data_IF_334213023650
#
_entry.id   IF_334213023650
#
_cell.length_a   1.000
_cell.length_b   1.000
_cell.length_c   1.000
_cell.angle_alpha   90.00
_cell.angle_beta   90.00
_cell.angle_gamma   90.00
#
_symmetry.space_group_name_H-M   'P 1'
#
loop_
_entity.id
_entity.type
_entity.pdbx_description
1 polymer ?
#
# COMPACT_ATOMS: atom_id res chain seq x y z
N UNK A 1 -24.79 78.09 10.48
CA UNK A 1 -23.76 77.45 9.51
C UNK A 1 -23.14 76.49 10.57
N UNK A 2 -22.46 75.30 10.56
CA UNK A 2 -22.24 74.09 11.06
C UNK A 2 -21.72 74.12 12.24
N UNK A 3 -21.25 73.42 13.18
CA UNK A 3 -20.95 72.86 14.56
C UNK A 3 -20.27 72.44 14.15
N UNK A 4 -18.47 71.90 14.81
CA UNK A 4 -17.30 71.41 14.83
C UNK A 4 -16.82 71.58 16.10
N UNK A 5 -16.97 70.12 16.79
CA UNK A 5 -15.50 69.47 17.47
C UNK A 5 -14.40 69.79 17.98
N UNK A 6 -13.88 69.14 18.49
CA UNK A 6 -13.76 67.98 19.23
C UNK A 6 -12.07 68.05 20.23
N UNK A 7 -12.33 67.60 21.01
CA UNK A 7 -11.36 67.24 22.00
C UNK A 7 -11.49 66.60 23.78
N UNK A 8 -11.58 65.25 23.46
CA UNK A 8 -11.11 64.00 24.42
C UNK A 8 -10.23 63.17 24.00
N UNK A 9 -9.12 62.82 25.77
CA UNK A 9 -7.79 62.53 25.03
C UNK A 9 -7.94 60.97 25.05
N UNK A 10 -7.56 60.09 24.63
CA UNK A 10 -7.21 58.76 24.21
C UNK A 10 -5.79 58.67 25.30
N UNK A 11 -6.53 57.54 26.15
CA UNK A 11 -5.43 57.11 26.77
C UNK A 11 -5.07 55.54 26.37
N UNK A 12 -3.58 55.16 26.24
CA UNK A 12 -2.99 53.90 25.77
C UNK A 12 -2.91 53.19 27.04
N UNK A 13 -3.55 51.92 27.24
CA UNK A 13 -2.77 50.51 27.97
C UNK A 13 -2.36 49.65 26.76
N UNK A 14 -1.07 49.52 26.86
CA UNK A 14 -0.09 48.25 25.92
C UNK A 14 -0.67 46.70 26.33
N UNK A 15 -1.35 46.49 25.91
CA UNK A 15 -1.30 44.50 25.85
C UNK A 15 0.09 43.71 25.52
N UNK A 16 0.64 43.35 26.70
CA UNK A 16 1.87 42.55 26.19
C UNK A 16 1.24 41.14 25.74
N UNK A 17 0.79 40.63 25.28
CA UNK A 17 0.58 39.44 24.48
C UNK A 17 2.13 38.14 24.19
N UNK A 18 1.86 37.43 25.55
CA UNK A 18 2.68 35.81 25.33
C UNK A 18 1.95 35.31 24.57
N UNK A 19 2.57 34.87 23.21
CA UNK A 19 2.06 33.88 22.39
C UNK A 19 2.62 32.41 22.65
N UNK A 20 1.99 31.97 23.74
CA UNK A 20 2.85 30.40 24.12
C UNK A 20 2.20 29.40 22.97
N UNK A 21 3.46 29.45 21.92
CA UNK A 21 2.99 28.78 21.09
C UNK A 21 2.82 27.08 21.30
N UNK A 22 2.17 26.33 21.10
CA UNK A 22 1.81 24.74 21.74
C UNK A 22 1.92 23.99 20.27
N UNK A 23 3.25 23.41 20.98
CA UNK A 23 3.72 22.66 19.79
C UNK A 23 3.07 20.75 19.59
N UNK A 24 1.96 21.20 18.95
CA UNK A 24 1.27 19.81 19.07
C UNK A 24 1.87 18.92 18.24
N UNK A 25 2.69 18.18 18.99
CA UNK A 25 3.38 16.90 18.28
C UNK A 25 2.03 15.84 18.15
N UNK A 26 1.90 16.22 16.74
CA UNK A 26 1.40 15.02 16.09
C UNK A 26 1.60 13.32 16.17
N UNK A 27 0.85 12.75 17.54
CA UNK A 27 1.22 11.74 17.95
C UNK A 27 0.34 10.90 16.76
N UNK A 28 1.11 10.48 15.54
CA UNK A 28 0.03 9.69 15.08
C UNK A 28 -0.46 8.32 15.64
N UNK A 29 -1.27 8.14 15.92
CA UNK A 29 -1.74 7.12 16.86
C UNK A 29 -1.77 5.53 15.77
N UNK A 30 -0.53 4.85 15.47
CA UNK A 30 -0.57 3.97 15.03
C UNK A 30 -1.14 3.47 15.23
N UNK A 31 -2.20 2.63 14.22
CA UNK A 31 -3.20 1.75 13.62
C UNK A 31 -2.72 0.57 15.13
N UNK A 32 -3.53 -0.07 16.26
CA UNK A 32 -2.91 -0.95 16.46
C UNK A 32 -3.40 -2.48 15.68
N UNK A 33 -2.45 -2.57 14.86
CA UNK A 33 -2.86 -3.87 14.37
C UNK A 33 -2.62 -5.44 15.34
N UNK A 34 -3.51 -6.14 15.44
CA UNK A 34 -3.39 -7.41 15.66
C UNK A 34 -2.35 -8.69 15.58
N UNK A 35 -1.54 -8.57 17.00
CA UNK A 35 -0.45 -9.43 16.69
C UNK A 35 -0.59 -10.55 15.39
N UNK A 36 -1.43 -11.52 15.38
CA UNK A 36 -2.21 -12.08 14.55
C UNK A 36 -3.49 -12.27 14.44
N UNK A 37 -3.33 -13.05 12.73
CA UNK A 37 -5.11 -12.99 12.08
C UNK A 37 -4.87 -13.73 10.58
N UNK A 38 -6.15 -13.49 10.63
CA UNK A 38 -6.22 -14.04 9.08
C UNK A 38 -5.98 -12.88 7.96
N UNK A 39 -5.77 -13.69 6.96
CA UNK A 39 -5.41 -12.79 5.39
C UNK A 39 -7.03 -12.75 4.86
N UNK A 40 -7.61 -12.09 4.86
CA UNK A 40 -8.87 -12.03 4.24
C UNK A 40 -8.85 -11.28 3.09
N UNK A 41 -8.07 -10.64 2.24
CA UNK A 41 -8.44 -9.66 1.54
C UNK A 41 -8.62 -9.43 -0.20
N UNK A 42 -8.89 -8.60 -0.26
CA UNK A 42 -9.11 -8.68 -1.76
C UNK A 42 -8.26 -7.22 -2.36
N UNK A 43 -7.98 -7.07 -3.64
CA UNK A 43 -7.16 -5.88 -4.25
C UNK A 43 -7.39 -5.63 -5.70
N UNK A 44 -7.06 -4.83 -6.11
CA UNK A 44 -7.10 -4.54 -7.65
C UNK A 44 -5.29 -3.86 -7.87
N UNK A 45 -4.96 -5.07 -8.96
CA UNK A 45 -4.00 -4.93 -9.57
C UNK A 45 -4.19 -3.89 -11.20
N UNK A 46 -3.00 -3.32 -11.26
CA UNK A 46 -2.84 -3.22 -12.30
C UNK A 46 -1.28 -2.75 -12.96
N UNK A 47 -1.24 -3.35 -13.86
CA UNK A 47 0.47 -3.27 -14.15
C UNK A 47 0.58 -3.10 -15.73
N UNK A 48 2.17 -3.42 -16.17
CA UNK A 48 3.01 -3.12 -17.24
C UNK A 48 3.91 -4.09 -17.64
N UNK A 49 3.99 -4.46 -18.84
CA UNK A 49 5.43 -4.91 -19.27
C UNK A 49 6.38 -4.35 -19.06
N UNK A 50 7.88 -4.76 -18.45
CA UNK A 50 8.73 -3.75 -18.29
C UNK A 50 9.45 -4.51 -19.25
N UNK A 51 9.85 -5.76 -19.51
CA UNK A 51 10.58 -6.39 -20.81
C UNK A 51 10.17 -7.69 -21.05
N UNK A 52 9.81 -8.05 -22.14
CA UNK A 52 9.68 -9.50 -22.78
C UNK A 52 10.81 -10.15 -23.64
N UNK A 53 11.79 -11.29 -23.94
CA UNK A 53 12.14 -11.70 -24.56
C UNK A 53 11.91 -12.94 -24.93
N UNK A 54 11.38 -13.08 -26.20
CA UNK A 54 11.35 -14.45 -26.91
C UNK A 54 12.37 -15.30 -26.79
N UNK A 55 12.19 -16.47 -26.43
CA UNK A 55 12.80 -17.68 -26.90
C UNK A 55 12.49 -18.04 -28.01
N UNK A 56 11.03 -18.79 -28.04
CA UNK A 56 10.51 -20.01 -29.03
C UNK A 56 9.24 -19.83 -28.98
N UNK A 57 8.11 -19.60 -30.24
CA UNK A 57 6.55 -19.67 -30.30
C UNK A 57 6.39 -18.53 -29.02
N UNK A 58 5.59 -18.65 -28.06
CA UNK A 58 5.25 -18.10 -27.23
C UNK A 58 5.90 -18.38 -26.01
N UNK A 59 6.79 -18.51 -25.72
CA UNK A 59 7.74 -19.11 -24.77
C UNK A 59 8.44 -17.76 -24.76
N UNK A 60 8.83 -17.01 -23.51
CA UNK A 60 9.81 -16.26 -23.40
C UNK A 60 9.76 -15.66 -21.89
N UNK A 61 10.93 -14.85 -21.95
CA UNK A 61 11.63 -14.71 -20.19
C UNK A 61 11.15 -12.93 -20.15
N UNK A 62 10.42 -12.80 -18.64
CA UNK A 62 9.59 -11.52 -18.65
C UNK A 62 10.23 -11.11 -17.84
N UNK A 63 10.04 -9.68 -17.32
CA UNK A 63 9.62 -9.01 -15.69
C UNK A 63 8.51 -7.71 -16.34
N UNK A 64 7.52 -7.68 -15.07
CA UNK A 64 6.55 -7.09 -14.88
C UNK A 64 6.75 -6.32 -13.73
N UNK A 65 5.92 -5.09 -13.70
CA UNK A 65 5.61 -4.22 -12.18
C UNK A 65 4.36 -3.97 -12.60
N UNK A 66 4.15 -4.10 -11.22
CA UNK A 66 2.70 -3.43 -11.03
C UNK A 66 2.20 -2.72 -9.25
N UNK A 67 0.94 -1.69 -9.41
CA UNK A 67 0.67 -1.80 -8.13
C UNK A 67 -0.50 -2.16 -7.80
N UNK A 68 -0.80 -2.69 -6.78
CA UNK A 68 -1.45 -2.83 -6.01
C UNK A 68 -2.37 -1.89 -5.27
N UNK A 69 -3.79 -2.11 -5.12
CA UNK A 69 -4.62 -0.92 -4.47
C UNK A 69 -5.41 -1.96 -3.40
N UNK A 70 -5.74 -1.78 -1.84
CA UNK A 70 -6.48 -2.67 -1.19
C UNK A 70 -6.97 -1.42 -0.32
N UNK A 71 -8.49 -1.16 -0.66
CA UNK A 71 -9.03 0.10 0.01
C UNK A 71 -10.36 -0.48 0.61
N UNK A 72 -10.78 -2.02 0.81
CA UNK A 72 -11.41 -2.58 1.50
C UNK A 72 -11.70 -3.54 1.62
N UNK A 73 -10.90 -4.05 3.15
CA UNK A 73 -10.21 -5.34 3.46
C UNK A 73 -10.45 -5.32 4.74
N UNK A 74 -11.88 -4.71 5.56
CA UNK A 74 -11.99 -4.74 6.90
C UNK A 74 -11.98 -6.02 7.82
N UNK A 75 -11.77 -7.28 7.80
CA UNK A 75 -11.97 -7.81 7.85
C UNK A 75 -10.00 -8.65 7.96
N UNK A 76 -9.41 -7.91 7.51
CA UNK A 76 -8.17 -8.20 7.28
C UNK A 76 -6.96 -6.66 7.97
N UNK A 77 -7.21 -6.46 8.94
CA UNK A 77 -6.15 -5.20 9.43
C UNK A 77 -5.67 -5.12 8.70
N UNK A 78 -4.07 -5.70 8.48
CA UNK A 78 -2.82 -6.14 7.25
C UNK A 78 -2.96 -5.58 6.37
N UNK A 79 -3.74 -5.98 5.46
CA UNK A 79 -4.64 -5.25 4.32
C UNK A 79 -5.53 -4.70 4.06
N UNK A 80 -5.71 -3.82 5.14
CA UNK A 80 -6.98 -2.52 5.08
C UNK A 80 -5.66 -1.19 4.89
N UNK A 81 -6.76 -0.52 3.86
CA UNK A 81 -6.14 0.55 3.37
C UNK A 81 -4.49 1.04 2.94
N UNK A 82 -4.10 -0.08 2.22
CA UNK A 82 -2.47 -0.30 1.91
C UNK A 82 -2.08 -0.07 0.20
N UNK A 83 -1.13 0.02 0.02
CA UNK A 83 -0.54 0.24 -1.68
C UNK A 83 0.49 -0.64 -1.54
N UNK A 84 0.41 -1.34 -2.41
CA UNK A 84 2.01 -2.06 -2.97
C UNK A 84 2.42 -1.87 -4.22
N UNK A 85 3.57 -1.85 -4.74
CA UNK A 85 4.40 -1.83 -5.55
C UNK A 85 5.39 -2.93 -5.80
N UNK A 86 4.93 -3.53 -6.75
CA UNK A 86 5.47 -5.18 -7.43
C UNK A 86 6.34 -5.47 -8.03
N UNK A 87 7.47 -6.23 -8.46
CA UNK A 87 8.16 -6.56 -9.60
C UNK A 87 8.71 -8.00 -10.12
N UNK A 88 8.41 -8.56 -10.27
CA UNK A 88 8.17 -10.00 -10.87
C UNK A 88 9.11 -10.27 -12.09
N UNK A 89 9.63 -11.31 -12.34
CA UNK A 89 10.61 -11.61 -13.20
C UNK A 89 10.16 -13.52 -13.44
N UNK A 90 9.92 -14.31 -14.34
CA UNK A 90 9.37 -15.58 -14.70
C UNK A 90 9.80 -16.04 -16.49
N UNK A 91 9.49 -17.20 -16.30
CA UNK A 91 10.01 -18.11 -18.18
C UNK A 91 8.20 -18.00 -17.96
N UNK A 92 7.57 -18.33 -18.88
CA UNK A 92 5.66 -18.01 -19.82
C UNK A 92 5.51 -19.85 -19.12
N UNK A 93 6.82 -20.67 -19.90
CA UNK A 93 6.53 -22.38 -19.73
C UNK A 93 7.04 -22.63 -18.49
N UNK A 94 7.50 -22.11 -17.24
CA UNK A 94 7.98 -22.67 -16.37
C UNK A 94 7.35 -21.73 -15.16
N UNK A 95 7.86 -20.91 -14.23
CA UNK A 95 7.48 -20.44 -12.86
C UNK A 95 7.63 -19.05 -12.83
N UNK A 96 7.07 -18.48 -12.63
CA UNK A 96 7.70 -16.42 -12.09
C UNK A 96 7.71 -16.85 -10.36
N UNK A 97 8.60 -15.43 -9.83
CA UNK A 97 8.59 -14.89 -8.77
C UNK A 97 8.72 -13.37 -8.79
N UNK A 98 8.02 -13.14 -7.37
CA UNK A 98 8.27 -11.69 -7.32
C UNK A 98 7.90 -11.17 -6.19
N UNK A 99 7.97 -9.99 -6.25
CA UNK A 99 8.02 -9.01 -4.67
C UNK A 99 7.10 -8.08 -4.53
N UNK A 100 6.17 -8.05 -3.73
CA UNK A 100 5.63 -6.63 -3.00
C UNK A 100 6.22 -5.89 -1.92
N UNK A 101 6.30 -4.65 -2.55
CA UNK A 101 6.56 -3.60 -1.15
C UNK A 101 5.21 -3.13 -1.02
N UNK A 102 4.32 -3.09 0.39
CA UNK A 102 3.56 -2.61 0.68
C UNK A 102 3.94 -1.20 1.64
N UNK A 103 2.81 -0.45 1.79
CA UNK A 103 2.89 0.95 2.46
C UNK A 103 1.55 1.07 2.80
N UNK A 104 1.85 1.35 4.13
CA UNK A 104 0.43 1.29 5.04
C UNK A 104 0.41 3.39 5.17
N UNK A 105 -0.47 3.93 5.50
CA UNK A 105 -1.36 5.10 6.15
C UNK A 105 -0.27 5.94 6.30
N UNK A 106 0.84 5.12 7.50
CA UNK A 106 1.64 5.59 8.28
C UNK A 106 3.01 5.61 8.05
N UNK A 107 3.39 5.17 6.67
CA UNK A 107 4.46 4.84 6.17
C UNK A 107 5.22 3.77 6.28
N UNK A 108 4.60 3.08 7.14
CA UNK A 108 5.22 1.63 7.76
C UNK A 108 5.10 0.47 6.59
N UNK A 109 5.91 -0.30 6.34
CA UNK A 109 5.91 -1.00 4.65
C UNK A 109 6.00 -2.61 5.71
N UNK A 110 5.86 -3.54 4.54
CA UNK A 110 5.98 -4.73 4.46
C UNK A 110 6.37 -5.90 3.42
N UNK A 111 7.18 -6.68 3.75
CA UNK A 111 7.56 -7.63 2.18
C UNK A 111 6.65 -8.56 1.76
N UNK A 112 6.16 -8.76 0.77
CA UNK A 112 5.44 -10.07 0.18
C UNK A 112 6.44 -10.55 -0.93
N UNK A 113 6.57 -11.83 -0.76
CA UNK A 113 7.37 -12.70 -1.60
C UNK A 113 6.42 -13.55 -2.41
N UNK A 114 6.59 -13.58 -3.64
CA UNK A 114 5.29 -14.67 -4.17
C UNK A 114 5.82 -15.47 -5.25
N UNK A 115 4.94 -16.71 -5.54
CA UNK A 115 5.64 -17.33 -6.71
C UNK A 115 4.20 -18.18 -7.61
N UNK A 116 4.44 -18.19 -8.91
CA UNK A 116 3.11 -19.29 -9.42
C UNK A 116 3.72 -19.79 -10.22
N UNK A 117 3.20 -20.98 -11.08
CA UNK A 117 3.59 -21.54 -12.32
C UNK A 117 3.20 -20.22 -13.62
N UNK A 118 3.87 -20.75 -14.72
CA UNK A 118 3.51 -19.71 -15.78
C UNK A 118 2.37 -20.55 -16.42
N UNK A 119 1.27 -19.22 -16.73
CA UNK A 119 -0.04 -19.23 -16.90
C UNK A 119 -0.76 -19.62 -15.82
N UNK A 120 -0.52 -19.61 -15.06
CA UNK A 120 -1.83 -19.72 -13.51
C UNK A 120 -1.99 -18.92 -13.28
N UNK A 121 -3.35 -18.29 -12.99
CA UNK A 121 -3.89 -17.24 -12.10
C UNK A 121 -4.38 -17.52 -10.50
N UNK A 122 -3.48 -18.41 -10.04
CA UNK A 122 -3.40 -18.79 -8.99
C UNK A 122 -1.82 -18.92 -8.16
N UNK A 123 -1.63 -18.59 -7.04
CA UNK A 123 -0.25 -19.07 -6.55
C UNK A 123 0.13 -18.69 -5.20
N UNK A 124 1.13 -18.34 -4.58
CA UNK A 124 1.52 -18.49 -3.12
C UNK A 124 2.20 -17.66 -2.66
N UNK A 125 2.36 -17.27 -1.31
CA UNK A 125 3.00 -15.98 -1.08
C UNK A 125 3.35 -15.96 0.48
N UNK A 126 4.39 -15.31 0.65
CA UNK A 126 4.81 -15.45 2.23
C UNK A 126 4.91 -13.50 2.35
N UNK A 127 5.01 -13.21 3.93
CA UNK A 127 5.79 -12.28 4.50
C UNK A 127 6.53 -12.64 4.96
N UNK A 128 7.85 -11.76 4.93
CA UNK A 128 9.59 -12.05 5.56
C UNK A 128 9.99 -11.18 5.80
N UNK A 129 9.39 -9.45 5.62
CA UNK A 129 10.23 -8.20 6.32
C UNK A 129 9.10 -7.29 6.30
N UNK A 130 9.55 -6.45 7.51
CA UNK A 130 8.55 -4.97 7.36
C UNK A 130 9.36 -3.71 8.14
N UNK A 131 8.77 -2.99 8.10
CA UNK A 131 9.04 -1.76 9.24
C UNK A 131 8.39 -1.53 9.95
N UNK A 132 8.32 -0.40 11.17
CA UNK A 132 7.78 -0.11 12.35
C UNK A 132 7.06 -1.04 12.62
N UNK A 133 5.40 -0.96 12.39
CA UNK A 133 4.64 -2.15 13.41
C UNK A 133 4.82 -3.35 12.73
N UNK A 134 5.14 -3.86 11.50
CA UNK A 134 5.66 -4.87 10.66
C UNK A 134 6.88 -5.45 11.24
N UNK A 135 7.45 -4.64 11.97
CA UNK A 135 8.94 -5.31 12.06
C UNK A 135 8.57 -6.69 12.80
N UNK A 136 9.33 -7.85 11.80
CA UNK A 136 9.67 -9.12 12.18
C UNK A 136 8.20 -10.17 11.53
N UNK A 137 7.64 -9.39 10.94
CA UNK A 137 6.24 -9.97 10.53
C UNK A 137 6.31 -11.20 9.83
N UNK A 138 5.91 -12.37 9.60
CA UNK A 138 6.08 -13.56 9.32
C UNK A 138 4.37 -13.88 8.61
N UNK A 139 4.41 -14.54 7.78
CA UNK A 139 3.08 -15.07 7.02
C UNK A 139 3.05 -16.07 5.94
N UNK A 140 1.96 -16.34 5.36
CA UNK A 140 1.64 -17.26 4.19
C UNK A 140 0.54 -17.10 3.94
N UNK A 141 -0.03 -16.92 2.67
CA UNK A 141 -1.17 -17.01 2.12
C UNK A 141 -1.19 -17.63 0.81
N UNK A 142 -2.10 -17.93 0.29
CA UNK A 142 -2.42 -18.28 -1.53
C UNK A 142 -3.22 -17.02 -1.94
N UNK A 143 -2.72 -17.05 -3.02
CA UNK A 143 -3.36 -15.79 -4.02
C UNK A 143 -4.12 -16.44 -5.07
N UNK A 144 -5.22 -15.91 -5.43
CA UNK A 144 -5.89 -15.65 -7.19
C UNK A 144 -6.30 -14.53 -7.55
N UNK A 145 -6.70 -14.46 -8.89
CA UNK A 145 -7.10 -13.72 -9.87
C UNK A 145 -8.94 -14.31 -10.19
N UNK A 146 -9.57 -13.21 -9.23
CA UNK A 146 -10.62 -13.20 -9.59
C UNK A 146 -11.56 -12.78 -10.48
N UNK A 147 -11.00 -11.37 -11.07
CA UNK A 147 -11.51 -11.25 -12.54
C UNK A 147 -10.41 -10.33 -13.38
N UNK A 148 -10.03 -10.32 -14.74
CA UNK A 148 -9.94 -9.68 -15.35
C UNK A 148 -9.99 -8.56 -15.55
N UNK A 149 -10.13 -6.85 -15.65
CA UNK A 149 -10.54 -5.65 -15.97
C UNK A 149 -9.96 -5.50 -17.28
N UNK A 150 -10.50 -4.16 -17.76
CA UNK A 150 -10.06 -3.71 -19.72
C UNK A 150 -8.84 -2.97 -18.87
N UNK A 151 -7.96 -3.81 -19.72
CA UNK A 151 -6.16 -3.30 -20.39
C UNK A 151 -6.02 -2.57 -21.36
N UNK A 152 -5.00 -2.05 -21.51
CA UNK A 152 -3.79 -1.81 -23.07
C UNK A 152 -3.29 -3.05 -23.37
N UNK A 153 -3.24 -2.83 -24.51
CA UNK A 153 -2.04 -3.33 -25.24
C UNK A 153 -0.67 -3.32 -24.01
N UNK A 154 0.13 -4.76 -23.66
CA UNK A 154 1.07 -4.62 -22.84
C UNK A 154 0.73 -4.25 -21.27
N UNK A 155 -0.39 -4.06 -20.87
CA UNK A 155 -0.75 -3.69 -19.41
C UNK A 155 -1.36 -5.07 -18.97
N UNK A 156 -1.95 -4.81 -18.09
CA UNK A 156 -2.79 -6.03 -17.52
C UNK A 156 -3.92 -5.22 -16.47
N UNK A 157 -5.18 -5.32 -16.19
CA UNK A 157 -5.55 -5.12 -14.75
C UNK A 157 -6.45 -6.10 -14.35
N UNK A 158 -6.41 -6.71 -13.38
CA UNK A 158 -7.37 -7.39 -12.29
C UNK A 158 -7.81 -7.29 -10.82
N UNK A 159 -8.49 -7.74 -11.03
CA UNK A 159 -8.99 -8.01 -9.53
C UNK A 159 -9.07 -9.19 -8.74
N UNK A 160 -7.93 -9.66 -7.81
CA UNK A 160 -7.58 -10.41 -6.91
C UNK A 160 -7.83 -10.56 -5.49
N UNK A 161 -7.54 -11.74 -4.99
CA UNK A 161 -8.10 -12.43 -3.48
C UNK A 161 -6.40 -13.02 -2.92
N UNK A 162 -6.24 -12.82 -1.63
CA UNK A 162 -5.36 -13.40 -0.74
C UNK A 162 -6.19 -14.04 0.54
N UNK A 163 -5.91 -15.40 0.54
CA UNK A 163 -6.52 -15.89 1.98
C UNK A 163 -5.37 -16.87 2.91
N UNK A 164 -5.09 -16.43 3.82
CA UNK A 164 -3.41 -16.68 4.91
C UNK A 164 -4.39 -16.77 6.23
N UNK A 165 -2.39 -16.06 6.97
CA UNK A 165 -2.70 -15.84 8.00
C UNK A 165 -0.86 -15.06 8.05
N UNK A 166 -0.98 -14.19 9.53
CA UNK A 166 0.05 -13.79 9.66
C UNK A 166 0.35 -13.78 11.17
N UNK A 167 1.40 -13.43 11.55
CA UNK A 167 1.86 -13.28 12.76
C UNK A 167 2.87 -12.07 12.93
N UNK A 168 3.26 -11.12 13.91
CA UNK A 168 4.06 -10.08 13.97
C UNK A 168 4.31 -10.18 15.73
N UNK A 169 5.72 -9.83 15.94
CA UNK A 169 6.54 -10.23 17.11
C UNK A 169 5.97 -9.28 18.48
#
# INVERSE_FOLDING_TARGET
MRSNNNAAKFFAFSVTGVVAAVATTSSGWAETLPKQGAIEATYTAAGTDVRNLAVSGDDAVYLFESTLLMTNNSKSPLMQNVTARCVEAGFSAGSATGYCVYSDKDGDKFVETYSYRGGSTSGKGTLGAGTGKYKGIEGHFDWQQLAALPSEKGTYNYVGKKTGSYRIP
#
